data_IF_092527634524
#
_entry.id   IF_092527634524
#
_cell.length_a   1.000
_cell.length_b   1.000
_cell.length_c   1.000
_cell.angle_alpha   90.00
_cell.angle_beta   90.00
_cell.angle_gamma   90.00
#
_symmetry.space_group_name_H-M   'P 1'
#
loop_
_entity.id
_entity.type
_entity.pdbx_description
1 polymer ?
#
# COMPACT_ATOMS: atom_id res chain seq x y z
N UNK A 1 19.59 7.11 18.31
CA UNK A 1 19.47 5.97 17.01
C UNK A 1 18.69 6.49 16.10
N UNK A 2 18.46 6.84 14.62
CA UNK A 2 17.59 7.10 14.14
C UNK A 2 16.83 5.78 13.27
N UNK A 3 15.83 5.74 13.41
CA UNK A 3 15.30 4.36 12.66
C UNK A 3 15.75 4.73 11.02
N UNK A 4 15.46 3.55 10.46
CA UNK A 4 15.52 3.52 8.73
C UNK A 4 14.05 3.53 8.54
N UNK A 5 13.95 4.46 7.42
CA UNK A 5 12.72 4.60 6.66
C UNK A 5 11.50 2.97 6.33
N UNK A 6 12.26 1.99 6.19
CA UNK A 6 11.20 1.08 6.11
C UNK A 6 10.98 0.79 7.61
N UNK A 7 11.73 0.42 8.63
CA UNK A 7 10.92 0.20 10.05
C UNK A 7 9.98 1.28 10.61
N UNK A 8 10.15 2.58 10.36
CA UNK A 8 9.25 3.47 10.94
C UNK A 8 7.95 3.06 10.07
N UNK A 9 8.17 3.24 8.06
CA UNK A 9 7.12 2.99 7.81
C UNK A 9 6.06 2.16 7.96
N UNK A 10 6.96 0.52 8.40
CA UNK A 10 5.98 -0.77 9.23
C UNK A 10 5.65 -0.27 10.66
N UNK A 11 6.07 0.38 11.18
CA UNK A 11 5.55 0.76 12.31
C UNK A 11 4.24 1.83 12.43
N UNK A 12 4.58 2.71 11.83
CA UNK A 12 3.55 3.75 11.64
C UNK A 12 2.33 3.55 10.99
N UNK A 13 2.41 2.38 9.62
CA UNK A 13 1.65 2.12 8.87
C UNK A 13 0.58 1.31 9.58
N UNK A 14 1.30 0.47 10.35
CA UNK A 14 0.73 -0.76 11.03
C UNK A 14 -0.07 -0.25 12.36
N UNK A 15 0.57 0.75 13.30
CA UNK A 15 -0.39 1.33 14.23
C UNK A 15 -1.57 2.17 13.47
N UNK A 16 -1.35 2.43 12.64
CA UNK A 16 -2.48 3.54 11.87
C UNK A 16 -3.76 2.15 11.42
N UNK A 17 -2.85 0.83 10.64
CA UNK A 17 -3.97 0.47 10.47
C UNK A 17 -4.76 -0.67 11.60
N UNK A 18 -4.34 -0.70 12.29
CA UNK A 18 -4.82 -1.28 13.96
C UNK A 18 -5.76 -0.08 14.36
N UNK A 19 -5.72 1.15 14.14
CA UNK A 19 -6.43 1.87 14.56
C UNK A 19 -7.67 2.30 13.99
N UNK A 20 -7.39 2.15 12.41
CA UNK A 20 -8.50 1.92 12.02
C UNK A 20 -9.89 1.08 11.80
N UNK A 21 -9.47 -0.51 11.99
CA UNK A 21 -9.82 -1.33 12.50
C UNK A 21 -10.63 -1.19 13.57
N UNK A 22 -9.70 -1.03 14.66
CA UNK A 22 -10.42 -0.36 15.99
C UNK A 22 -12.10 0.24 16.54
N UNK A 23 -11.49 0.86 15.20
CA UNK A 23 -12.10 1.99 15.04
C UNK A 23 -13.67 1.98 14.12
N UNK A 24 -13.67 1.05 12.99
CA UNK A 24 -14.36 0.71 12.16
C UNK A 24 -14.49 1.58 10.86
N UNK A 25 -13.27 2.22 10.73
CA UNK A 25 -12.85 3.42 9.73
C UNK A 25 -11.67 2.82 8.89
N UNK A 26 -11.48 1.92 8.27
CA UNK A 26 -10.55 1.34 7.79
C UNK A 26 -10.54 1.72 6.26
N UNK A 27 -12.01 1.34 5.22
CA UNK A 27 -12.05 1.53 3.89
C UNK A 27 -11.72 3.72 4.20
N UNK A 28 -12.60 4.53 4.89
CA UNK A 28 -12.08 5.51 4.67
C UNK A 28 -11.12 6.32 4.89
N UNK A 29 -10.44 5.53 6.05
CA UNK A 29 -8.73 5.79 6.06
C UNK A 29 -8.00 5.16 4.71
N UNK A 30 -8.21 4.60 4.29
CA UNK A 30 -7.77 3.65 3.05
C UNK A 30 -7.72 5.00 1.79
N UNK A 31 -8.93 5.29 1.71
CA UNK A 31 -9.45 6.75 0.58
C UNK A 31 -8.51 7.47 0.84
N UNK A 32 -8.34 8.35 1.87
CA UNK A 32 -7.77 9.44 2.27
C UNK A 32 -6.44 9.30 2.53
N UNK A 33 -5.64 7.96 2.20
CA UNK A 33 -4.56 7.74 2.06
C UNK A 33 -3.86 7.34 0.51
N UNK A 34 -5.02 7.49 -0.08
CA UNK A 34 -4.71 7.04 -1.20
C UNK A 34 -4.93 8.86 -2.03
N UNK A 35 -6.07 9.49 -1.86
CA UNK A 35 -5.72 11.10 -1.70
C UNK A 35 -4.48 11.28 -1.12
N UNK A 36 -3.68 11.22 -0.12
CA UNK A 36 -2.43 11.82 0.43
C UNK A 36 -1.33 11.28 -1.08
N UNK A 37 -1.52 10.13 -1.18
CA UNK A 37 -0.29 9.85 -2.06
C UNK A 37 -0.27 10.62 -3.48
N UNK A 38 -1.86 10.83 -3.69
CA UNK A 38 -1.54 11.87 -5.00
C UNK A 38 -1.27 12.83 -4.77
N UNK A 39 -1.15 13.54 -3.89
CA UNK A 39 -0.78 14.76 -3.25
C UNK A 39 0.68 15.09 -3.19
N UNK A 40 1.52 13.96 -2.70
CA UNK A 40 2.72 13.61 -3.06
C UNK A 40 3.51 13.50 -4.39
N UNK A 41 2.91 12.79 -4.85
CA UNK A 41 3.14 12.36 -6.20
C UNK A 41 3.05 13.86 -7.30
N UNK A 42 2.21 14.83 -6.86
CA UNK A 42 1.98 16.05 -7.83
C UNK A 42 2.62 17.36 -7.53
N UNK A 43 3.03 16.92 -5.90
CA UNK A 43 4.36 17.88 -5.32
C UNK A 43 5.64 17.45 -5.05
N UNK A 44 6.15 17.17 -5.88
CA UNK A 44 8.08 16.09 -5.61
C UNK A 44 8.46 16.75 -4.54
N UNK A 45 9.11 16.19 -3.37
CA UNK A 45 9.75 16.84 -2.01
C UNK A 45 8.88 17.95 -1.30
N UNK A 46 7.75 17.56 -1.26
CA UNK A 46 6.62 17.54 -0.16
C UNK A 46 7.20 17.50 1.28
N UNK A 47 7.33 15.70 1.12
CA UNK A 47 8.23 15.56 2.29
C UNK A 47 9.28 16.09 2.25
N UNK A 48 10.48 15.83 2.21
CA UNK A 48 11.22 16.45 2.07
C UNK A 48 11.28 17.89 3.16
N UNK A 49 10.79 18.72 2.49
CA UNK A 49 10.38 20.35 2.83
C UNK A 49 10.34 20.71 4.12
N UNK A 50 9.13 19.43 4.60
CA UNK A 50 7.92 19.75 6.09
C UNK A 50 9.06 18.70 6.83
N UNK A 51 10.13 17.79 6.16
CA UNK A 51 11.36 17.60 7.23
C UNK A 51 12.83 18.26 7.37
N UNK A 52 12.56 19.31 6.25
CA UNK A 52 13.64 20.24 6.23
C UNK A 52 13.87 21.22 7.47
N UNK A 53 15.09 21.06 8.56
CA UNK A 53 15.20 21.49 9.46
C UNK A 53 15.30 22.75 9.06
N UNK A 54 16.23 23.19 7.54
CA UNK A 54 16.59 24.75 6.90
C UNK A 54 15.60 25.90 7.25
N UNK A 55 14.04 25.15 7.25
CA UNK A 55 13.23 26.21 6.62
C UNK A 55 12.77 26.47 8.58
N UNK A 56 11.88 27.84 8.38
CA UNK A 56 11.58 28.17 9.22
C UNK A 56 10.30 27.19 9.45
N UNK A 57 10.22 27.06 10.86
CA UNK A 57 8.26 26.45 11.77
C UNK A 57 7.32 26.78 11.40
N UNK A 58 7.61 27.95 11.37
CA UNK A 58 5.65 29.17 10.74
C UNK A 58 5.38 28.50 9.51
N UNK A 59 6.82 28.70 8.66
CA UNK A 59 6.87 28.17 7.05
C UNK A 59 6.39 26.82 6.63
N UNK A 60 6.61 25.60 7.53
CA UNK A 60 6.09 24.88 7.49
C UNK A 60 5.28 24.44 8.02
N UNK A 61 4.25 25.01 8.85
CA UNK A 61 3.21 24.73 9.78
C UNK A 61 2.08 25.53 8.64
N UNK A 62 2.53 26.27 7.98
CA UNK A 62 1.64 27.02 7.14
C UNK A 62 1.27 25.66 5.55
N UNK A 63 1.88 25.21 5.43
CA UNK A 63 2.03 24.40 4.20
C UNK A 63 1.47 22.99 5.00
N UNK A 64 2.00 22.13 6.33
CA UNK A 64 0.86 21.94 7.47
C UNK A 64 -0.38 21.90 7.52
N UNK A 65 -0.52 22.90 7.63
CA UNK A 65 -2.09 23.65 8.06
C UNK A 65 -3.20 23.43 6.88
N UNK A 66 -2.10 23.61 5.26
CA UNK A 66 -3.17 23.65 3.97
C UNK A 66 -3.32 22.11 3.73
N UNK A 67 -2.17 21.06 4.25
CA UNK A 67 -2.03 19.92 3.80
C UNK A 67 -3.40 19.33 4.62
N UNK A 68 -3.13 19.23 6.26
CA UNK A 68 -4.38 18.73 7.14
C UNK A 68 -6.02 19.17 6.69
N UNK A 69 -6.11 20.62 6.17
CA UNK A 69 -7.10 21.26 6.04
C UNK A 69 -8.16 20.70 5.04
N UNK A 70 -7.67 19.23 4.19
CA UNK A 70 -8.66 17.98 3.37
C UNK A 70 -9.24 17.20 4.15
N UNK A 71 -8.45 17.01 5.85
CA UNK A 71 -8.58 15.57 6.88
C UNK A 71 -8.65 15.79 7.67
N UNK A 72 -9.27 15.30 8.43
CA UNK A 72 -9.73 15.34 10.00
C UNK A 72 -9.82 14.02 10.65
N UNK A 73 -10.14 13.75 12.12
CA UNK A 73 -10.04 12.80 13.06
C UNK A 73 -9.23 11.89 12.46
N UNK A 74 -9.03 10.35 12.53
CA UNK A 74 -7.67 10.04 12.70
C UNK A 74 -6.72 10.32 12.05
N UNK A 75 -7.33 10.50 10.51
CA UNK A 75 -5.90 11.05 9.42
C UNK A 75 -5.12 11.95 9.75
N UNK A 76 -5.98 13.36 10.32
CA UNK A 76 -5.50 14.86 10.40
C UNK A 76 -4.55 14.26 11.58
N UNK A 77 -4.99 13.69 13.02
CA UNK A 77 -3.73 13.55 14.22
C UNK A 77 -2.77 12.28 13.81
N UNK A 78 -2.74 11.39 13.02
CA UNK A 78 -2.03 10.69 12.16
C UNK A 78 -0.90 11.90 11.83
N UNK A 79 -1.22 12.79 10.84
CA UNK A 79 -0.23 13.29 9.84
C UNK A 79 0.68 14.35 10.99
N UNK A 80 -0.03 14.99 12.21
CA UNK A 80 0.03 15.65 12.95
C UNK A 80 1.00 15.35 13.95
N UNK A 81 1.03 13.94 13.93
CA UNK A 81 1.87 12.63 15.02
C UNK A 81 3.39 12.61 13.96
N UNK A 82 3.22 12.23 12.94
CA UNK A 82 4.30 12.10 11.65
C UNK A 82 5.01 13.63 11.41
N UNK A 83 4.39 14.77 11.60
CA UNK A 83 5.42 15.82 11.56
C UNK A 83 5.57 16.31 12.53
N UNK A 84 5.01 15.74 13.61
CA UNK A 84 5.90 16.64 15.21
C UNK A 84 7.29 15.42 15.29
N UNK A 85 7.13 14.50 15.18
CA UNK A 85 8.28 13.13 14.93
C UNK A 85 9.10 14.07 13.71
N UNK A 86 9.10 14.77 12.74
CA UNK A 86 9.90 15.08 11.73
C UNK A 86 9.54 13.49 10.44
N UNK A 87 8.79 13.06 10.49
CA UNK A 87 8.87 11.91 9.47
C UNK A 87 8.08 12.17 8.25
N UNK A 88 7.41 13.05 7.89
CA UNK A 88 6.79 13.10 6.89
C UNK A 88 7.66 12.71 5.59
N UNK A 89 8.92 12.62 5.38
CA UNK A 89 9.78 12.56 4.15
C UNK A 89 9.38 10.76 4.41
N UNK A 90 8.74 10.25 5.13
CA UNK A 90 8.62 8.73 5.11
C UNK A 90 7.14 8.21 4.93
N UNK A 91 6.66 9.47 4.80
CA UNK A 91 4.83 9.13 5.04
C UNK A 91 4.33 7.92 3.84
N UNK A 92 5.09 8.24 2.37
CA UNK A 92 5.05 7.05 1.46
C UNK A 92 5.04 6.08 1.75
N UNK A 93 6.06 5.30 2.74
CA UNK A 93 6.34 4.28 3.28
C UNK A 93 5.47 3.32 4.33
N UNK A 94 4.62 4.71 5.26
CA UNK A 94 3.35 4.49 5.80
C UNK A 94 2.51 3.76 5.24
N UNK A 95 2.27 4.60 4.52
CA UNK A 95 0.84 4.41 3.45
C UNK A 95 0.74 2.99 2.89
N UNK A 96 1.71 2.73 1.94
CA UNK A 96 2.45 1.46 1.19
C UNK A 96 1.83 0.48 2.27
N UNK A 97 2.85 0.35 3.90
CA UNK A 97 2.43 -0.50 4.93
C UNK A 97 0.56 -0.96 4.85
N UNK A 98 0.30 0.37 5.62
CA UNK A 98 -1.55 0.67 5.66
C UNK A 98 -2.11 -0.44 4.40
N UNK A 99 -1.77 0.59 3.04
CA UNK A 99 -2.80 -0.16 1.98
C UNK A 99 -2.40 -1.99 1.81
N UNK A 100 -0.85 -2.37 2.54
CA UNK A 100 -0.56 -4.00 2.24
C UNK A 100 -1.96 -4.61 3.24
N UNK A 101 -2.00 -4.37 4.30
CA UNK A 101 -2.31 -4.88 5.26
C UNK A 101 -4.06 -4.81 4.98
N UNK A 102 -4.84 -3.60 4.04
CA UNK A 102 -5.73 -3.25 3.99
C UNK A 102 -6.30 -3.95 3.27
N UNK A 103 -5.24 -4.38 2.22
CA UNK A 103 -5.80 -5.55 1.25
C UNK A 103 -5.95 -6.80 1.69
N UNK A 104 -4.76 -7.32 2.63
CA UNK A 104 -5.00 -8.49 3.44
C UNK A 104 -6.08 -9.06 3.93
N UNK A 105 -6.61 -7.30 4.52
CA UNK A 105 -7.88 -7.84 5.67
C UNK A 105 -9.43 -7.44 4.79
N UNK A 106 -9.17 -7.12 3.30
CA UNK A 106 -10.33 -7.38 2.87
C UNK A 106 -9.80 -8.71 2.13
N UNK A 107 -8.90 -9.62 2.06
CA UNK A 107 -9.11 -10.56 1.96
C UNK A 107 -8.80 -10.69 -0.21
N UNK A 108 -7.93 -9.63 -0.47
CA UNK A 108 -7.97 -9.86 -1.81
C UNK A 108 -6.04 -9.58 -1.60
N UNK A 109 -5.70 -10.61 -2.78
CA UNK A 109 -4.31 -10.96 -2.60
C UNK A 109 -3.91 -10.46 -4.42
N UNK A 110 -3.04 -9.24 -4.27
CA UNK A 110 -2.47 -9.33 -5.99
C UNK A 110 -1.20 -9.89 -6.20
N UNK A 111 -1.53 -10.65 -7.63
CA UNK A 111 -0.20 -11.25 -7.92
C UNK A 111 -0.25 -11.16 -9.38
N UNK A 112 0.73 -12.22 -10.16
CA UNK A 112 0.81 -12.61 -11.69
C UNK A 112 0.70 -13.88 -11.77
N UNK A 113 0.61 -13.97 -13.37
CA UNK A 113 0.58 -15.29 -13.91
C UNK A 113 1.12 -15.43 -14.85
N UNK A 114 1.85 -16.07 -15.14
CA UNK A 114 2.67 -16.23 -16.65
C UNK A 114 2.43 -17.45 -17.01
N UNK A 115 2.10 -17.81 -18.55
CA UNK A 115 1.55 -18.39 -19.23
C UNK A 115 2.57 -18.55 -20.40
N UNK A 116 2.32 -19.65 -21.24
CA UNK A 116 2.78 -19.98 -22.69
C UNK A 116 1.87 -19.19 -23.64
N UNK A 117 0.67 -19.77 -23.78
CA UNK A 117 -0.46 -19.19 -24.33
C UNK A 117 -1.17 -17.88 -23.85
N UNK A 118 -1.75 -17.39 -24.40
CA UNK A 118 -3.29 -16.29 -23.17
C UNK A 118 -4.18 -17.28 -22.72
N UNK A 119 -4.47 -17.09 -21.35
CA UNK A 119 -5.53 -17.64 -20.71
C UNK A 119 -6.96 -17.20 -20.73
N UNK A 120 -7.75 -17.92 -21.60
CA UNK A 120 -9.27 -17.51 -21.31
C UNK A 120 -9.61 -17.04 -20.17
N UNK A 121 -10.91 -16.00 -20.21
CA UNK A 121 -11.75 -15.57 -18.94
C UNK A 121 -11.53 -16.77 -17.70
N UNK A 122 -12.78 -17.55 -18.33
CA UNK A 122 -12.68 -18.91 -17.31
C UNK A 122 -11.54 -19.62 -17.03
N UNK A 123 -10.45 -19.68 -17.82
CA UNK A 123 -9.38 -20.02 -17.39
C UNK A 123 -8.70 -19.19 -15.97
N UNK A 124 -8.33 -18.32 -16.44
CA UNK A 124 -8.18 -17.42 -15.60
C UNK A 124 -8.96 -17.56 -13.93
N UNK A 125 -10.21 -16.64 -14.40
CA UNK A 125 -10.75 -16.93 -12.72
C UNK A 125 -11.11 -18.27 -12.10
N UNK A 126 -10.49 -19.58 -12.75
CA UNK A 126 -10.76 -20.70 -11.99
C UNK A 126 -9.36 -20.41 -11.51
N UNK A 127 -8.17 -20.31 -12.12
CA UNK A 127 -6.93 -20.11 -11.36
C UNK A 127 -7.12 -19.33 -10.26
N UNK A 128 -7.54 -18.48 -10.16
CA UNK A 128 -7.33 -17.20 -9.00
C UNK A 128 -8.55 -17.83 -7.81
N UNK A 129 -9.21 -18.29 -8.13
CA UNK A 129 -9.71 -19.14 -7.13
C UNK A 129 -9.29 -20.55 -6.34
N UNK A 130 -8.97 -21.38 -7.23
CA UNK A 130 -7.58 -22.09 -6.64
C UNK A 130 -6.47 -21.48 -6.37
N UNK A 131 -5.43 -20.47 -6.53
CA UNK A 131 -4.91 -19.43 -5.96
C UNK A 131 -5.10 -18.87 -4.58
N UNK A 132 -6.31 -18.61 -4.32
CA UNK A 132 -6.75 -17.98 -3.15
C UNK A 132 -7.05 -19.44 -2.18
N UNK A 133 -7.78 -20.60 -2.74
CA UNK A 133 -7.86 -21.26 -1.46
C UNK A 133 -6.70 -21.88 -1.20
N UNK A 134 -5.66 -22.18 -1.93
CA UNK A 134 -4.17 -22.45 -1.87
C UNK A 134 -3.34 -21.75 -0.76
N UNK A 135 -3.67 -20.24 -0.94
CA UNK A 135 -2.81 -19.27 -0.11
C UNK A 135 -3.70 -18.96 0.73
N UNK A 136 -4.85 -19.27 1.33
CA UNK A 136 -6.09 -18.54 1.93
C UNK A 136 -6.42 -17.25 2.36
N UNK A 137 -6.64 -16.87 1.11
CA UNK A 137 -7.36 -15.64 0.69
C UNK A 137 -8.83 -15.55 0.26
N UNK A 138 -9.81 -14.74 0.42
CA UNK A 138 -10.85 -14.67 -0.19
C UNK A 138 -10.88 -14.32 -1.82
N UNK A 139 -9.95 -13.68 -2.24
CA UNK A 139 -10.36 -13.39 -3.85
C UNK A 139 -8.82 -12.74 -4.21
N UNK A 140 -8.29 -13.25 -5.46
CA UNK A 140 -7.16 -13.24 -5.86
C UNK A 140 -7.40 -12.63 -7.08
N UNK A 141 -6.49 -11.61 -7.45
CA UNK A 141 -6.59 -11.18 -9.19
C UNK A 141 -4.94 -11.18 -9.55
N UNK A 142 -4.91 -11.39 -10.77
CA UNK A 142 -3.65 -12.19 -11.26
C UNK A 142 -3.95 -11.20 -12.28
N UNK A 143 -2.73 -10.66 -12.86
CA UNK A 143 -1.72 -10.08 -13.94
C UNK A 143 -1.58 -10.74 -14.86
N UNK A 144 -1.84 -10.83 -16.03
CA UNK A 144 -1.52 -12.31 -16.72
C UNK A 144 -0.28 -11.54 -17.86
N UNK A 145 0.62 -12.99 -17.94
CA UNK A 145 1.69 -12.34 -18.46
C UNK A 145 1.81 -13.28 -19.66
N UNK A 146 1.89 -13.35 -20.56
CA UNK A 146 2.26 -14.15 -21.65
C UNK A 146 3.78 -14.89 -22.02
N UNK A 147 4.41 -15.62 -21.99
CA UNK A 147 6.10 -15.96 -22.70
C UNK A 147 5.90 -17.05 -22.93
N UNK A 148 5.85 -17.27 -24.13
CA UNK A 148 6.50 -18.98 -25.18
C UNK A 148 7.35 -19.52 -24.77
N UNK A 149 8.25 -18.84 -23.97
CA UNK A 149 9.72 -19.58 -23.58
C UNK A 149 8.97 -20.92 -22.69
N UNK A 150 7.90 -20.86 -22.02
CA UNK A 150 7.54 -21.62 -20.07
C UNK A 150 7.16 -23.02 -21.32
N UNK A 151 7.32 -24.17 -21.02
CA UNK A 151 6.60 -25.15 -21.52
C UNK A 151 5.60 -25.49 -20.82
N UNK A 152 4.24 -25.28 -21.31
CA UNK A 152 2.82 -25.69 -20.94
C UNK A 152 2.68 -25.19 -19.44
N UNK A 153 1.57 -24.64 -18.38
CA UNK A 153 0.91 -24.45 -17.22
C UNK A 153 1.34 -23.37 -17.08
N UNK A 154 1.04 -23.12 -16.02
CA UNK A 154 1.65 -21.83 -15.29
C UNK A 154 2.41 -21.40 -14.39
N UNK A 155 2.97 -19.99 -14.08
CA UNK A 155 3.81 -19.53 -13.16
C UNK A 155 3.25 -18.55 -12.09
N UNK A 156 2.74 -18.69 -10.90
CA UNK A 156 1.90 -17.80 -10.22
C UNK A 156 2.56 -17.15 -8.94
N UNK A 157 2.92 -15.95 -9.04
CA UNK A 157 3.89 -15.31 -8.54
C UNK A 157 2.66 -14.10 -7.46
N UNK A 158 2.54 -14.20 -6.38
CA UNK A 158 2.15 -13.46 -5.37
C UNK A 158 2.86 -13.63 -3.88
N UNK A 159 2.86 -12.53 -3.20
CA UNK A 159 2.83 -12.36 -1.88
C UNK A 159 4.56 -13.33 -2.07
N UNK A 160 5.41 -13.03 -2.36
CA UNK A 160 6.86 -13.20 -3.33
C UNK A 160 6.64 -14.55 -2.62
N UNK A 161 5.76 -15.45 -3.47
CA UNK A 161 5.77 -16.89 -3.41
C UNK A 161 5.86 -17.23 -4.64
N UNK A 162 6.32 -18.10 -5.07
CA UNK A 162 6.12 -18.28 -6.02
C UNK A 162 5.77 -20.55 -6.41
N UNK A 163 4.23 -20.50 -7.15
CA UNK A 163 3.63 -21.37 -7.58
C UNK A 163 3.61 -21.76 -9.05
N UNK A 164 4.77 -22.59 -8.80
CA UNK A 164 4.91 -23.36 -10.52
C UNK A 164 3.87 -24.46 -10.14
N UNK A 165 2.53 -24.47 -11.63
CA UNK A 165 1.62 -25.58 -11.44
C UNK A 165 1.63 -25.73 -13.06
N UNK A 166 1.00 -27.36 -13.15
CA UNK A 166 0.74 -27.06 -14.75
C UNK A 166 -1.11 -27.12 -14.69
N UNK A 167 -1.49 -26.88 -15.72
CA UNK A 167 -2.75 -26.76 -16.18
C UNK A 167 -3.54 -27.68 -16.56
#
# INVERSE_FOLDING_TARGET
>A
MKLDKYTVGRRYGKALFELAIDSNQAEEIYQDLVSLRQIYEQVPGLGNMLSDVRLEPHEKREIMDKLVSGYDGIVKNFLEVVYAYNRMDDLLFMIEEYESRYDEHQGLLLGSVTTAVPLSDEQRIQLEKNVAKTMNYQSVELKQIVDSSIIGGAIVEANHRVIDGSI
#
